data_IF_346822485069
#
_entry.id   IF_346822485069
#
_cell.length_a   1.000
_cell.length_b   1.000
_cell.length_c   1.000
_cell.angle_alpha   90.00
_cell.angle_beta   90.00
_cell.angle_gamma   90.00
#
_symmetry.space_group_name_H-M   'P 1'
#
loop_
_entity.id
_entity.type
_entity.pdbx_description
1 polymer ?
#
# COMPACT_ATOMS: atom_id res chain seq x y z
N UNK A 1 21.35 28.58 34.48
CA UNK A 1 21.03 28.04 33.20
C UNK A 1 21.07 26.64 32.68
N UNK A 2 20.08 26.19 32.67
CA UNK A 2 20.19 25.04 32.61
C UNK A 2 19.87 24.88 30.70
N UNK A 3 21.02 24.26 29.97
CA UNK A 3 20.66 24.15 28.93
C UNK A 3 19.74 22.79 28.60
N UNK A 4 19.03 22.96 27.82
CA UNK A 4 17.74 21.98 27.10
C UNK A 4 18.52 21.43 26.33
N UNK A 5 18.76 19.89 26.73
CA UNK A 5 18.89 18.67 25.52
C UNK A 5 17.66 18.60 24.54
N UNK A 6 18.01 19.05 23.19
CA UNK A 6 17.27 19.00 22.22
C UNK A 6 17.31 17.61 21.83
N UNK A 7 16.08 16.48 22.32
CA UNK A 7 15.75 15.23 22.01
C UNK A 7 15.85 15.73 20.46
N UNK A 8 16.85 15.13 19.41
CA UNK A 8 16.23 15.10 18.10
C UNK A 8 15.01 14.06 17.86
N UNK A 9 13.88 15.25 17.56
CA UNK A 9 12.35 14.01 17.12
C UNK A 9 12.91 13.07 16.36
N UNK A 10 12.18 11.93 16.64
CA UNK A 10 12.11 10.52 15.60
C UNK A 10 11.54 11.72 14.39
N UNK A 11 11.62 11.92 13.62
CA UNK A 11 10.78 12.34 11.96
C UNK A 11 10.14 11.30 11.61
N UNK A 12 8.66 11.13 12.07
CA UNK A 12 7.88 9.90 11.98
C UNK A 12 7.49 10.63 9.78
N UNK A 13 8.02 9.57 8.86
CA UNK A 13 7.38 10.05 7.76
C UNK A 13 6.00 8.87 7.51
N UNK A 14 4.97 10.13 6.59
CA UNK A 14 4.20 9.21 6.32
C UNK A 14 4.58 7.79 5.37
N UNK A 15 3.93 6.63 5.27
CA UNK A 15 4.83 5.16 4.83
C UNK A 15 2.85 4.93 3.65
N UNK A 16 2.18 5.78 2.91
CA UNK A 16 1.06 5.17 2.21
C UNK A 16 1.27 5.88 0.70
N UNK A 17 0.23 5.59 0.30
CA UNK A 17 0.95 5.26 -1.54
C UNK A 17 0.49 7.02 -1.97
N UNK A 18 0.12 7.97 -1.29
CA UNK A 18 -0.26 8.98 -1.81
C UNK A 18 1.43 9.72 -1.60
N UNK A 19 1.85 9.33 -0.20
CA UNK A 19 3.46 9.84 0.36
C UNK A 19 4.06 9.04 0.89
N UNK A 20 4.58 8.36 0.70
CA UNK A 20 5.85 7.88 1.19
C UNK A 20 6.29 6.54 0.28
N UNK A 21 7.02 5.45 1.02
CA UNK A 21 7.61 4.56 0.44
C UNK A 21 6.61 3.65 -0.58
N UNK A 22 5.32 3.29 0.01
CA UNK A 22 4.73 2.09 -0.84
C UNK A 22 4.32 2.76 -2.48
N UNK A 23 4.11 4.67 -2.33
CA UNK A 23 4.06 4.89 -4.05
C UNK A 23 4.96 4.97 -4.61
N UNK A 24 6.03 5.11 -4.46
CA UNK A 24 7.83 6.22 -4.47
C UNK A 24 7.85 4.30 -5.53
N UNK A 25 7.81 3.39 -4.49
CA UNK A 25 8.16 1.63 -4.83
C UNK A 25 7.37 1.25 -5.71
N UNK A 26 6.05 1.60 -6.19
CA UNK A 26 5.11 1.04 -7.29
C UNK A 26 5.46 1.79 -8.51
N UNK A 27 5.79 2.87 -8.40
CA UNK A 27 5.84 3.86 -9.80
C UNK A 27 7.59 3.45 -10.15
N UNK A 28 8.70 2.91 -9.06
CA UNK A 28 9.76 2.65 -9.35
C UNK A 28 9.24 1.46 -9.93
N UNK A 29 8.87 0.47 -9.48
CA UNK A 29 8.45 -1.03 -9.76
C UNK A 29 7.79 -1.13 -11.21
N UNK A 30 7.27 -0.25 -11.63
CA UNK A 30 6.26 -0.22 -12.55
C UNK A 30 6.99 0.20 -13.62
N UNK A 31 8.58 1.05 -13.15
CA UNK A 31 9.30 1.72 -14.49
C UNK A 31 10.37 0.77 -15.07
N UNK A 32 10.50 -0.68 -14.16
CA UNK A 32 11.57 -1.64 -14.76
C UNK A 32 11.28 -2.08 -15.80
N UNK A 33 10.14 -1.87 -16.73
CA UNK A 33 10.00 -2.18 -18.09
C UNK A 33 10.68 -1.32 -19.03
N UNK A 34 11.14 -0.18 -18.57
CA UNK A 34 11.79 0.90 -19.18
C UNK A 34 13.58 1.14 -18.40
N UNK A 35 13.14 1.10 -17.37
CA UNK A 35 14.77 1.87 -16.60
C UNK A 35 14.82 0.59 -15.29
N UNK A 36 15.59 -0.62 -15.87
CA UNK A 36 16.13 -1.80 -14.45
C UNK A 36 17.60 -1.51 -14.18
N UNK A 37 18.13 -0.47 -13.39
CA UNK A 37 19.32 -0.67 -12.85
C UNK A 37 19.20 -0.93 -11.10
N UNK A 38 20.39 -1.23 -10.89
CA UNK A 38 20.57 -1.71 -9.43
C UNK A 38 20.16 -0.58 -8.70
N UNK A 39 20.19 0.60 -8.98
CA UNK A 39 19.56 1.90 -7.92
C UNK A 39 18.26 1.39 -7.48
N UNK A 40 17.39 1.76 -9.01
CA UNK A 40 16.00 1.54 -9.14
C UNK A 40 15.94 -0.18 -7.88
N UNK A 41 16.59 -1.29 -8.73
CA UNK A 41 16.01 -2.12 -7.81
C UNK A 41 16.17 -2.23 -6.41
N UNK A 42 17.72 -1.73 -5.82
CA UNK A 42 17.92 -1.34 -4.53
C UNK A 42 16.11 -0.07 -4.27
N UNK A 43 16.05 0.95 -4.57
CA UNK A 43 15.05 1.78 -4.30
C UNK A 43 13.51 0.87 -3.90
N UNK A 44 12.87 -0.33 -5.06
CA UNK A 44 11.93 -1.12 -4.80
C UNK A 44 12.04 -2.07 -3.59
N UNK A 45 13.08 -2.75 -3.44
CA UNK A 45 13.35 -3.40 -2.23
C UNK A 45 13.32 -2.89 -0.28
N UNK A 46 14.15 -1.70 -1.08
CA UNK A 46 13.99 -0.39 0.65
C UNK A 46 12.48 0.16 0.44
N UNK A 47 11.75 0.38 -0.46
CA UNK A 47 10.47 0.63 -0.53
C UNK A 47 9.60 -0.47 0.02
N UNK A 48 9.70 -1.88 -0.33
CA UNK A 48 8.82 -3.04 0.40
C UNK A 48 9.29 -3.01 1.38
N UNK A 49 10.22 -2.91 2.22
CA UNK A 49 10.88 -3.32 3.50
C UNK A 49 10.37 -2.37 4.02
N UNK A 50 10.65 -1.02 4.27
CA UNK A 50 9.55 0.46 4.82
C UNK A 50 8.16 -0.26 4.54
N UNK A 51 7.69 -0.63 3.75
CA UNK A 51 5.97 -0.71 3.54
C UNK A 51 5.84 -1.51 4.38
N UNK A 52 6.42 -2.87 4.34
CA UNK A 52 5.99 -4.35 5.26
C UNK A 52 6.24 -3.59 6.58
N UNK A 53 7.17 -2.75 7.54
CA UNK A 53 7.98 -1.87 8.36
C UNK A 53 6.27 -1.19 9.20
N UNK A 54 6.24 -0.37 8.02
CA UNK A 54 5.26 0.77 8.84
C UNK A 54 4.09 1.33 8.10
N UNK A 55 3.80 0.86 7.04
CA UNK A 55 2.57 0.50 6.46
C UNK A 55 1.20 0.23 6.06
N UNK A 56 1.23 -0.09 7.45
CA UNK A 56 0.01 -1.20 7.96
C UNK A 56 -0.81 -0.89 9.24
N UNK A 57 -2.20 -1.33 9.08
CA UNK A 57 -3.32 -0.86 10.77
C UNK A 57 -3.21 0.44 10.54
N UNK A 58 -3.39 1.23 9.31
CA UNK A 58 -4.09 2.65 9.51
C UNK A 58 -5.61 2.99 9.37
N UNK A 59 -6.00 2.68 8.08
CA UNK A 59 -7.30 2.06 7.80
C UNK A 59 -7.09 1.74 6.24
N UNK A 60 -8.37 1.23 5.61
CA UNK A 60 -8.43 0.05 4.89
C UNK A 60 -8.58 1.16 3.56
N UNK A 61 -8.84 2.38 3.26
CA UNK A 61 -8.45 3.03 1.87
C UNK A 61 -7.59 3.39 0.85
N UNK A 62 -7.70 3.37 -0.22
CA UNK A 62 -6.83 3.36 -1.23
C UNK A 62 -5.49 4.05 -1.19
N UNK A 63 -6.10 5.18 -0.47
CA UNK A 63 -5.12 6.60 -0.90
C UNK A 63 -3.78 6.37 0.31
N UNK A 64 -4.42 6.06 1.19
CA UNK A 64 -3.64 6.09 2.82
C UNK A 64 -4.11 5.17 3.67
N UNK A 65 -4.38 3.92 3.55
CA UNK A 65 -4.64 2.53 3.76
C UNK A 65 -4.32 1.27 3.34
N UNK A 66 -4.30 0.53 4.07
CA UNK A 66 -3.77 -0.74 4.44
C UNK A 66 -3.98 -1.74 2.37
N UNK A 67 -5.13 -1.03 1.84
CA UNK A 67 -5.72 -1.90 0.64
C UNK A 67 -4.54 -0.75 -0.62
N UNK A 68 -4.51 0.21 -0.44
CA UNK A 68 -3.19 1.22 -0.96
C UNK A 68 -2.10 0.65 -1.22
N UNK A 69 -1.52 -0.03 -0.16
CA UNK A 69 -0.06 -0.20 0.11
C UNK A 69 0.08 -1.71 -0.36
N UNK A 70 -1.21 -2.40 -0.01
CA UNK A 70 -1.38 -3.74 -0.08
C UNK A 70 -1.02 -3.99 -2.19
N UNK A 71 -0.68 -2.67 -2.86
CA UNK A 71 -0.87 -2.96 -4.40
C UNK A 71 0.38 -3.04 -4.58
N UNK A 72 1.42 -2.28 -3.77
CA UNK A 72 2.90 -2.40 -4.29
C UNK A 72 3.43 -4.05 -3.80
N UNK A 73 2.67 -4.42 -2.92
CA UNK A 73 3.38 -6.02 -2.95
C UNK A 73 2.73 -7.36 -3.99
N UNK A 74 1.28 -6.83 -4.24
CA UNK A 74 0.82 -7.42 -5.01
C UNK A 74 1.11 -7.32 -7.02
N UNK A 75 2.11 -6.01 -6.86
CA UNK A 75 2.59 -5.61 -7.70
C UNK A 75 4.10 -6.39 -8.26
N UNK A 76 4.89 -5.93 -6.63
CA UNK A 76 6.06 -6.57 -6.75
C UNK A 76 5.92 -8.38 -6.64
N UNK A 77 4.95 -8.85 -6.28
CA UNK A 77 4.75 -10.58 -6.54
C UNK A 77 4.31 -10.55 -8.05
N UNK A 78 4.03 -10.13 -8.83
CA UNK A 78 3.98 -10.21 -10.44
C UNK A 78 5.05 -9.59 -10.73
N UNK A 79 5.85 -8.58 -10.84
CA UNK A 79 7.20 -8.19 -11.61
C UNK A 79 8.04 -8.69 -11.07
N UNK A 80 8.79 -8.97 -9.84
CA UNK A 80 9.93 -10.00 -9.53
C UNK A 80 9.98 -11.41 -9.24
N UNK A 81 8.68 -11.85 -9.42
CA UNK A 81 7.97 -13.06 -9.33
C UNK A 81 8.67 -14.28 -8.14
N UNK A 82 9.16 -13.05 -7.12
CA UNK A 82 9.75 -14.24 -5.66
C UNK A 82 8.30 -14.53 -4.99
N UNK A 83 8.68 -15.87 -4.68
CA UNK A 83 7.61 -16.36 -3.80
C UNK A 83 7.63 -15.91 -2.08
N UNK A 84 8.41 -15.70 -1.75
CA UNK A 84 7.96 -14.42 -0.56
C UNK A 84 7.34 -13.28 -0.02
N UNK A 85 7.01 -12.84 -1.25
CA UNK A 85 5.38 -11.79 -1.24
C UNK A 85 4.48 -12.53 -0.52
N UNK A 86 3.74 -13.71 -1.27
CA UNK A 86 2.44 -14.79 -1.06
C UNK A 86 2.46 -14.50 0.49
N UNK A 87 3.47 -15.09 1.06
CA UNK A 87 3.18 -14.92 2.74
C UNK A 87 2.89 -13.75 3.13
N UNK A 88 3.79 -12.88 2.92
CA UNK A 88 3.53 -11.13 3.27
C UNK A 88 2.19 -10.92 3.25
N UNK A 89 1.72 -11.14 1.35
CA UNK A 89 0.17 -10.75 1.08
C UNK A 89 -0.84 -11.46 1.62
N UNK A 90 -0.67 -12.68 1.79
CA UNK A 90 -1.72 -13.37 2.62
C UNK A 90 -1.84 -12.82 4.05
N UNK A 91 -0.80 -12.73 4.68
CA UNK A 91 -0.76 -12.34 6.02
C UNK A 91 -1.52 -10.99 5.99
N UNK A 92 -1.11 -10.19 5.88
CA UNK A 92 -1.60 -8.89 5.89
C UNK A 92 -3.32 -8.23 5.54
N UNK A 93 -3.13 -9.18 3.93
CA UNK A 93 -4.97 -9.56 3.61
C UNK A 93 -6.02 -9.67 4.91
N UNK A 94 -4.91 -10.86 5.69
CA UNK A 94 -5.27 -11.63 7.21
C UNK A 94 -6.11 -10.54 7.87
N UNK A 95 -4.80 -10.08 8.30
CA UNK A 95 -4.82 -8.95 9.12
C UNK A 95 -5.65 -7.77 8.88
N UNK A 96 -6.03 -7.39 7.73
CA UNK A 96 -6.76 -6.08 6.93
C UNK A 96 -8.20 -6.93 7.00
N UNK A 97 -8.67 -7.88 6.87
CA UNK A 97 -10.01 -8.39 6.74
C UNK A 97 -10.42 -8.87 8.37
N UNK A 98 -9.89 -9.11 9.16
CA UNK A 98 -10.03 -9.26 10.55
C UNK A 98 -10.29 -7.93 11.32
N UNK A 99 -9.42 -6.96 10.97
CA UNK A 99 -9.79 -5.69 11.12
C UNK A 99 -11.37 -4.53 10.79
N UNK A 100 -11.77 -5.55 9.71
CA UNK A 100 -12.89 -4.84 9.04
C UNK A 100 -13.78 -5.57 9.68
N UNK A 101 -13.66 -6.85 10.23
CA UNK A 101 -14.54 -7.99 10.78
C UNK A 101 -14.72 -7.13 12.29
N UNK A 102 -13.64 -6.51 12.54
CA UNK A 102 -14.30 -6.40 14.15
C UNK A 102 -14.12 -5.05 14.27
N UNK A 103 -14.08 -4.12 13.25
CA UNK A 103 -13.97 -2.84 13.49
C UNK A 103 -15.16 -1.83 12.67
N UNK A 104 -15.69 -3.24 11.47
CA UNK A 104 -16.30 -2.14 10.13
C UNK A 104 -15.48 -1.50 9.32
N UNK A 105 -15.92 -0.98 8.67
CA UNK A 105 -15.03 -0.34 7.60
C UNK A 105 -14.43 1.12 7.68
N UNK A 106 -13.10 0.88 7.96
CA UNK A 106 -12.37 2.38 8.58
C UNK A 106 -11.95 2.91 7.21
N UNK A 107 -12.50 4.04 6.75
CA UNK A 107 -12.56 4.82 5.46
C UNK A 107 -11.48 6.17 6.03
N UNK A 108 -10.39 6.18 5.07
CA UNK A 108 -9.18 7.10 5.23
C UNK A 108 -9.88 8.88 6.14
N UNK A 109 -10.83 9.15 6.37
CA UNK A 109 -11.53 10.12 6.90
C UNK A 109 -10.69 10.34 8.39
N UNK A 110 -10.95 11.53 8.98
CA UNK A 110 -10.26 11.82 10.50
C UNK A 110 -11.28 10.99 11.41
N UNK A 111 -12.26 11.00 11.23
CA UNK A 111 -13.16 10.27 12.16
C UNK A 111 -13.29 8.30 11.49
N UNK A 112 -12.85 8.08 10.59
CA UNK A 112 -12.99 6.49 9.93
C UNK A 112 -13.49 5.90 9.75
N UNK A 113 -15.26 6.70 9.88
CA UNK A 113 -16.33 6.60 9.66
C UNK A 113 -16.90 6.30 8.09
N UNK A 114 -17.71 5.45 7.63
CA UNK A 114 -18.24 5.62 6.25
C UNK A 114 -18.50 6.66 5.32
N UNK A 115 -18.14 6.35 4.07
CA UNK A 115 -17.98 7.57 2.81
C UNK A 115 -18.04 7.01 1.71
N UNK A 116 -18.71 6.87 0.53
CA UNK A 116 -19.06 6.15 -0.86
C UNK A 116 -17.94 6.79 -1.20
N UNK A 117 -16.49 7.51 -1.31
CA UNK A 117 -15.61 8.27 -1.96
C UNK A 117 -14.72 6.57 -2.52
N UNK A 118 -14.37 6.52 -3.68
CA UNK A 118 -13.11 6.05 -3.88
C UNK A 118 -11.73 5.93 -3.71
N UNK A 119 -11.25 6.90 -3.40
CA UNK A 119 -10.13 6.80 -2.56
C UNK A 119 -9.89 6.83 -1.38
N UNK A 120 -10.86 7.37 -0.51
CA UNK A 120 -10.84 7.34 1.22
C UNK A 120 -11.94 6.49 1.53
N UNK A 121 -12.68 5.92 0.84
CA UNK A 121 -13.75 5.55 0.65
C UNK A 121 -14.18 4.24 1.04
N UNK A 122 -15.64 3.17 0.63
CA UNK A 122 -16.04 2.08 0.98
C UNK A 122 -16.06 1.53 -0.87
N UNK A 123 -16.24 2.94 -1.78
CA UNK A 123 -16.25 2.34 -2.96
C UNK A 123 -14.55 1.63 -3.30
N UNK A 124 -13.76 2.81 -2.79
CA UNK A 124 -12.09 2.23 -2.38
C UNK A 124 -12.32 1.00 -2.06
N UNK A 125 -12.57 0.69 -0.61
CA UNK A 125 -12.25 -0.67 0.11
C UNK A 125 -13.15 -1.90 -0.71
N UNK A 126 -14.10 -1.73 -1.29
CA UNK A 126 -14.72 -2.96 -2.14
C UNK A 126 -13.59 -2.96 -3.53
N UNK A 127 -13.11 -1.98 -3.76
CA UNK A 127 -12.46 -2.24 -4.88
C UNK A 127 -11.20 -2.74 -5.04
N UNK A 128 -10.60 -2.38 -3.68
CA UNK A 128 -9.39 -3.22 -3.04
C UNK A 128 -9.34 -4.30 -2.61
N UNK A 129 -10.67 -5.00 -2.33
CA UNK A 129 -10.67 -6.59 -2.06
C UNK A 129 -10.91 -7.01 -3.41
N UNK A 130 -11.55 -6.74 -4.08
CA UNK A 130 -12.03 -7.60 -5.00
C UNK A 130 -10.35 -7.62 -5.67
N UNK A 131 -9.64 -6.47 -5.34
CA UNK A 131 -7.98 -6.74 -6.60
C UNK A 131 -7.54 -7.51 -5.86
N UNK A 132 -7.44 -7.30 -4.69
CA UNK A 132 -6.98 -8.64 -3.61
C UNK A 132 -7.59 -10.01 -3.67
N UNK A 133 -8.77 -10.31 -4.00
CA UNK A 133 -9.31 -11.63 -4.59
C UNK A 133 -8.92 -12.25 -5.96
N UNK A 134 -8.97 -11.32 -6.71
CA UNK A 134 -8.44 -11.80 -8.01
C UNK A 134 -7.80 -10.21 -9.05
N UNK A 135 -6.48 -10.63 -8.71
CA UNK A 135 -5.40 -9.71 -9.50
C UNK A 135 -5.27 -9.71 -10.31
N UNK A 136 -5.79 -10.83 -11.19
CA UNK A 136 -5.56 -10.88 -12.64
C UNK A 136 -6.35 -10.39 -13.81
N UNK A 137 -7.52 -10.06 -12.88
CA UNK A 137 -8.79 -9.50 -14.12
C UNK A 137 -9.47 -8.29 -13.03
N UNK A 138 -8.89 -7.72 -11.85
CA UNK A 138 -9.14 -6.46 -11.50
C UNK A 138 -7.88 -5.44 -11.95
N UNK A 139 -8.10 -4.56 -12.78
CA UNK A 139 -6.35 -3.81 -13.23
C UNK A 139 -6.38 -2.74 -11.43
N UNK A 140 -5.08 -2.50 -11.69
CA UNK A 140 -4.37 -1.59 -10.62
C UNK A 140 -4.72 -0.37 -11.37
N UNK A 141 -5.49 0.43 -10.70
CA UNK A 141 -6.02 1.99 -10.24
C UNK A 141 -5.10 2.93 -9.51
N UNK A 142 -4.34 2.19 -9.04
CA UNK A 142 -3.03 3.28 -8.06
C UNK A 142 -1.65 2.38 -9.17
N UNK A 143 -2.13 1.53 -9.78
CA UNK A 143 -0.35 1.57 -10.80
C UNK A 143 -0.98 2.23 -12.61
N UNK A 144 -2.18 2.64 -12.37
CA UNK A 144 -2.98 3.29 -13.54
C UNK A 144 -2.74 1.94 -14.95
N UNK A 145 -3.49 1.10 -14.46
CA UNK A 145 -3.50 0.44 -15.72
C UNK A 145 -4.76 0.35 -16.26
N UNK A 146 -4.42 0.01 -17.55
CA UNK A 146 -5.36 -0.19 -18.70
C UNK A 146 -6.69 -0.90 -18.39
N UNK A 147 -8.09 -0.82 -18.49
CA UNK A 147 -9.16 -1.32 -18.48
C UNK A 147 -8.96 -3.01 -18.97
N UNK A 148 -9.26 -4.36 -18.51
CA UNK A 148 -9.64 -5.37 -19.04
C UNK A 148 -10.31 -5.56 -20.11
N UNK A 149 -9.53 -5.83 -21.81
CA UNK A 149 -10.62 -5.99 -22.63
C UNK A 149 -11.46 -6.89 -22.37
N UNK A 150 -13.10 -7.07 -22.16
CA UNK A 150 -13.86 -8.33 -22.66
C UNK A 150 -13.71 -9.35 -23.50
#
# INVERSE_FOLDING_TARGET
>A
MLGRNLKHDEQTYATVWCHGAPGIGLARLLSLDYLDDVKIRTEIYDALETTLENGFNLSHCLCHGDLGNLELLLQARQKLGEPKWDSMISRISSETLTSIENNGWLCGNPLQVEEPGFMTGLSGIGYGLLRLAFPAKVPSILGLASPVSC
#
